data_IF_554766456664
#
_entry.id   IF_554766456664
#
_cell.length_a   1.000
_cell.length_b   1.000
_cell.length_c   1.000
_cell.angle_alpha   90.00
_cell.angle_beta   90.00
_cell.angle_gamma   90.00
#
_symmetry.space_group_name_H-M   'P 1'
#
loop_
_entity.id
_entity.type
_entity.pdbx_description
1 polymer ?
#
# COMPACT_ATOMS: atom_id res chain seq x y z
N UNK A 1 29.93 -24.15 -28.28
CA UNK A 1 30.63 -25.81 -27.19
C UNK A 1 31.02 -25.02 -26.41
N UNK A 2 30.02 -25.34 -25.08
CA UNK A 2 29.11 -25.97 -24.18
C UNK A 2 29.75 -26.33 -23.45
N UNK A 3 28.85 -26.62 -22.29
CA UNK A 3 27.65 -26.84 -21.34
C UNK A 3 27.67 -25.78 -20.15
N UNK A 4 26.85 -25.14 -20.05
CA UNK A 4 25.42 -26.60 -19.17
C UNK A 4 26.11 -27.14 -17.42
N UNK A 5 25.59 -27.34 -16.41
CA UNK A 5 24.08 -27.01 -16.08
C UNK A 5 24.44 -27.03 -14.44
N UNK A 6 23.67 -26.13 -13.97
CA UNK A 6 22.60 -26.55 -12.59
C UNK A 6 23.78 -27.32 -11.40
N UNK A 7 22.94 -26.67 -10.31
CA UNK A 7 23.02 -27.26 -8.74
C UNK A 7 23.60 -26.79 -7.57
N UNK A 8 22.34 -26.42 -7.19
CA UNK A 8 22.39 -25.96 -5.28
C UNK A 8 23.60 -25.49 -4.67
N UNK A 9 23.82 -24.43 -3.95
CA UNK A 9 24.36 -23.64 -2.91
C UNK A 9 23.72 -22.38 -2.00
N UNK A 10 22.67 -22.99 -1.37
CA UNK A 10 22.16 -21.85 -0.56
C UNK A 10 22.96 -21.15 0.37
N UNK A 11 23.88 -20.07 -0.23
CA UNK A 11 24.63 -19.17 0.72
C UNK A 11 23.61 -18.14 1.48
N UNK A 12 23.19 -18.87 3.02
CA UNK A 12 22.57 -17.65 4.01
C UNK A 12 23.97 -16.50 3.99
N UNK A 13 24.05 -15.87 3.42
CA UNK A 13 24.53 -14.46 3.79
C UNK A 13 23.68 -13.74 4.75
N UNK A 14 24.58 -14.70 5.92
CA UNK A 14 24.33 -13.73 7.05
C UNK A 14 24.57 -11.86 6.70
N UNK A 15 23.65 -11.30 6.42
CA UNK A 15 23.62 -10.02 5.96
C UNK A 15 24.18 -9.33 7.73
N UNK A 16 25.29 -9.16 8.42
CA UNK A 16 25.74 -8.62 9.29
C UNK A 16 25.47 -7.35 9.18
N UNK A 17 25.43 -6.69 10.34
CA UNK A 17 24.36 -5.91 11.01
C UNK A 17 25.34 -4.30 10.31
N UNK A 18 26.10 -4.76 9.75
CA UNK A 18 26.85 -3.41 9.36
C UNK A 18 26.62 -3.37 7.81
N UNK A 19 26.29 -4.33 7.42
CA UNK A 19 25.74 -4.57 5.92
C UNK A 19 24.35 -4.56 5.88
N UNK A 20 23.26 -4.26 6.64
CA UNK A 20 22.10 -4.28 6.50
C UNK A 20 21.78 -2.21 5.96
N UNK A 21 21.13 -2.57 5.00
CA UNK A 21 20.69 -0.90 4.88
C UNK A 21 20.07 -0.27 5.90
N UNK A 22 20.55 0.71 6.59
CA UNK A 22 20.29 1.26 7.89
C UNK A 22 18.31 1.45 7.75
N UNK A 23 17.67 1.42 6.27
CA UNK A 23 16.83 1.70 6.02
C UNK A 23 15.88 0.88 4.95
N UNK A 24 15.41 -0.63 5.61
CA UNK A 24 14.90 -1.28 4.85
C UNK A 24 13.34 -1.40 4.39
N UNK A 25 13.04 -0.60 5.17
CA UNK A 25 11.40 -0.54 5.29
C UNK A 25 11.20 1.41 4.58
N UNK A 26 12.40 2.17 4.15
CA UNK A 26 12.38 3.42 3.61
C UNK A 26 12.56 3.46 2.76
N UNK A 27 11.38 3.84 1.52
CA UNK A 27 11.76 3.75 0.41
C UNK A 27 12.97 5.50 -0.26
N UNK A 28 13.45 5.45 -1.51
CA UNK A 28 14.15 6.34 -1.91
C UNK A 28 13.64 7.50 -1.85
N UNK A 29 11.89 7.31 -2.22
CA UNK A 29 11.87 8.85 -1.86
C UNK A 29 11.15 9.62 -0.96
N UNK A 30 10.53 8.58 -0.07
CA UNK A 30 10.42 8.93 1.22
C UNK A 30 12.25 9.45 2.19
N UNK A 31 12.99 9.20 1.61
CA UNK A 31 14.61 9.37 1.88
C UNK A 31 14.65 10.85 1.27
N UNK A 32 14.37 11.00 0.82
CA UNK A 32 14.51 12.61 0.05
C UNK A 32 13.46 13.71 0.38
N UNK A 33 12.43 12.93 1.78
CA UNK A 33 11.46 14.01 2.07
C UNK A 33 10.14 14.03 1.31
N UNK A 34 9.98 13.55 -0.01
CA UNK A 34 9.08 13.15 -1.16
C UNK A 34 7.91 13.09 -0.71
N UNK A 35 6.62 13.92 -0.18
CA UNK A 35 5.42 14.21 -0.24
C UNK A 35 4.89 12.59 -0.36
N UNK A 36 4.20 11.72 0.63
CA UNK A 36 4.07 10.68 0.80
C UNK A 36 2.81 10.18 -0.66
N UNK A 37 1.63 11.29 -0.61
CA UNK A 37 0.78 11.45 -1.80
C UNK A 37 1.51 11.35 -2.69
N UNK A 38 2.16 11.73 -3.34
CA UNK A 38 3.04 11.70 -4.57
C UNK A 38 3.58 10.51 -4.99
N UNK A 39 4.50 9.54 -4.18
CA UNK A 39 5.02 8.42 -4.29
C UNK A 39 5.18 7.10 -3.35
N UNK A 40 4.34 7.29 -2.73
CA UNK A 40 4.20 6.05 -1.89
C UNK A 40 2.46 5.30 -2.56
N UNK A 41 2.57 4.50 -3.36
CA UNK A 41 1.56 3.67 -3.42
C UNK A 41 0.66 2.73 -2.13
N UNK A 42 1.47 2.94 -1.07
CA UNK A 42 0.30 2.55 0.22
C UNK A 42 -0.52 3.77 0.84
N UNK A 43 0.03 4.89 0.78
CA UNK A 43 -0.51 5.94 0.92
C UNK A 43 -2.03 6.29 0.58
N UNK A 44 -1.80 5.92 -1.03
CA UNK A 44 -3.12 6.05 -1.66
C UNK A 44 -3.84 4.71 -1.54
N UNK A 45 -3.74 3.51 -0.77
CA UNK A 45 -4.64 2.48 -0.69
C UNK A 45 -4.66 2.57 0.74
N UNK A 46 -4.81 3.27 1.43
CA UNK A 46 -4.58 3.81 2.91
C UNK A 46 -5.69 4.93 2.89
N UNK A 47 -5.82 6.08 1.87
CA UNK A 47 -6.57 6.61 1.80
C UNK A 47 -8.02 6.41 0.82
N UNK A 48 -7.61 5.84 -0.09
CA UNK A 48 -9.13 5.15 -0.66
C UNK A 48 -9.37 4.52 0.46
N UNK A 49 -9.13 3.77 1.33
CA UNK A 49 -9.86 2.66 2.47
C UNK A 49 -10.18 3.80 3.51
N UNK A 50 -10.15 4.67 3.84
CA UNK A 50 -10.42 5.38 4.45
C UNK A 50 -11.46 5.96 4.19
N UNK A 51 -11.88 6.78 2.96
CA UNK A 51 -12.94 6.92 2.28
C UNK A 51 -13.61 6.73 1.48
N UNK A 52 -13.11 5.22 1.01
CA UNK A 52 -14.25 3.95 0.35
C UNK A 52 -15.47 3.87 1.15
N UNK A 53 -15.77 4.07 2.87
CA UNK A 53 -16.97 3.88 3.11
C UNK A 53 -18.04 5.27 2.72
N UNK A 54 -17.56 6.49 3.02
CA UNK A 54 -17.79 7.41 2.44
C UNK A 54 -18.15 7.57 1.22
N UNK A 55 -17.51 7.00 0.55
CA UNK A 55 -17.72 7.32 -1.23
C UNK A 55 -18.76 6.49 -1.29
N UNK A 56 -18.66 4.82 -1.46
CA UNK A 56 -19.55 3.80 -1.26
C UNK A 56 -21.27 4.74 -0.39
N UNK A 57 -21.27 4.88 0.60
CA UNK A 57 -22.86 5.34 1.46
C UNK A 57 -23.17 6.27 0.31
N UNK A 58 -22.54 7.23 -0.09
CA UNK A 58 -22.94 8.75 -0.88
C UNK A 58 -23.49 7.95 -2.27
N UNK A 59 -22.86 7.05 -2.98
CA UNK A 59 -23.04 6.55 -3.70
C UNK A 59 -24.58 6.03 -4.15
N UNK A 60 -25.29 5.11 -3.00
CA UNK A 60 -25.80 4.60 -2.40
C UNK A 60 -26.96 5.19 -1.81
N UNK A 61 -26.88 6.12 -1.45
CA UNK A 61 -28.30 7.48 -1.13
C UNK A 61 -28.34 8.22 -2.67
N UNK A 62 -27.78 8.33 -3.18
CA UNK A 62 -27.85 9.12 -5.16
C UNK A 62 -28.56 7.95 -5.44
N UNK A 63 -28.15 6.01 -5.76
CA UNK A 63 -29.22 5.50 -6.15
C UNK A 63 -30.32 5.11 -6.17
N UNK A 64 -30.90 5.94 -4.51
CA UNK A 64 -32.01 5.79 -3.97
C UNK A 64 -31.91 4.17 -3.02
N UNK A 65 -30.58 3.56 -3.05
CA UNK A 65 -30.59 2.43 -2.31
C UNK A 65 -30.62 2.30 -0.77
N UNK A 66 -30.63 3.58 -0.55
CA UNK A 66 -30.56 4.06 0.91
C UNK A 66 -31.56 5.42 1.02
N UNK A 67 -33.06 5.11 1.87
CA UNK A 67 -33.41 5.94 2.02
C UNK A 67 -33.24 6.84 3.26
N UNK A 68 -33.60 8.14 3.26
CA UNK A 68 -32.91 9.17 4.38
C UNK A 68 -34.34 9.78 4.92
N UNK A 69 -35.78 9.60 4.02
CA UNK A 69 -37.08 9.92 4.45
C UNK A 69 -36.97 9.35 6.12
N UNK A 70 -36.99 8.12 6.33
CA UNK A 70 -38.06 7.41 7.24
C UNK A 70 -37.12 7.97 8.50
N UNK A 71 -35.93 8.75 8.40
CA UNK A 71 -35.15 9.26 9.20
C UNK A 71 -35.52 10.37 10.58
N UNK A 72 -36.40 10.92 9.98
CA UNK A 72 -36.93 12.17 10.26
C UNK A 72 -38.43 12.27 11.37
N UNK A 73 -38.65 10.96 11.32
CA UNK A 73 -39.90 11.20 11.98
C UNK A 73 -39.81 11.44 13.73
N UNK A 74 -40.12 11.91 14.08
CA UNK A 74 -40.14 12.29 15.79
C UNK A 74 -42.02 13.36 15.52
#
# INVERSE_FOLDING_TARGET
MGGGDEGAGKKRRFITREEEPDEYFLSKGERDGENPLKTDPLAWIGLLAIFFPFILTVVLIASGAIDLSGAYVH
#
